data_IF_490253742657
#
_entry.id   IF_490253742657
#
_cell.length_a   1.000
_cell.length_b   1.000
_cell.length_c   1.000
_cell.angle_alpha   90.00
_cell.angle_beta   90.00
_cell.angle_gamma   90.00
#
_symmetry.space_group_name_H-M   'P 1'
#
loop_
_entity.id
_entity.type
_entity.pdbx_description
1 polymer ?
#
# COMPACT_ATOMS: atom_id res chain seq x y z
N UNK A 1 20.25 51.18 63.71
CA UNK A 1 21.12 50.88 62.64
C UNK A 1 21.05 49.43 62.84
N UNK A 2 20.92 48.60 61.74
CA UNK A 2 21.69 46.83 61.71
C UNK A 2 20.79 45.61 62.48
N UNK A 3 19.75 45.92 61.86
CA UNK A 3 19.05 44.25 61.76
C UNK A 3 20.19 43.74 61.03
N UNK A 4 20.28 41.85 61.50
CA UNK A 4 20.61 41.01 60.36
C UNK A 4 19.57 40.08 60.26
N UNK A 5 19.67 39.75 58.66
CA UNK A 5 19.16 38.36 58.43
C UNK A 5 19.72 37.14 58.14
N UNK A 6 20.38 36.12 58.64
CA UNK A 6 20.23 35.20 58.11
C UNK A 6 19.96 34.49 56.51
N UNK A 7 20.96 34.06 56.11
CA UNK A 7 21.08 33.73 54.74
C UNK A 7 20.33 31.81 54.51
N UNK A 8 18.87 31.57 54.12
CA UNK A 8 18.50 30.67 53.96
C UNK A 8 18.13 30.70 52.20
N UNK A 9 19.30 29.35 51.50
CA UNK A 9 19.32 29.17 50.49
C UNK A 9 17.92 28.05 50.10
N UNK A 10 17.02 28.96 49.94
CA UNK A 10 16.29 27.31 48.94
C UNK A 10 16.33 27.25 47.57
N UNK A 11 17.30 26.00 47.28
CA UNK A 11 17.13 25.71 46.08
C UNK A 11 15.37 25.50 45.80
N UNK A 12 14.90 25.97 44.25
CA UNK A 12 13.92 25.87 43.90
C UNK A 12 14.38 25.06 42.92
N UNK A 13 14.29 23.71 42.79
CA UNK A 13 14.35 23.18 41.42
C UNK A 13 12.68 23.14 40.64
N UNK A 14 12.82 23.95 39.97
CA UNK A 14 12.14 23.98 38.77
C UNK A 14 11.77 22.69 37.90
N UNK A 15 10.71 22.02 37.93
CA UNK A 15 10.92 21.23 36.99
C UNK A 15 10.16 21.75 35.73
N UNK A 16 10.41 22.16 35.30
CA UNK A 16 9.87 22.29 33.36
C UNK A 16 9.55 21.39 33.09
N UNK A 17 7.92 21.59 32.70
CA UNK A 17 7.13 20.32 32.42
C UNK A 17 7.15 20.66 31.07
N UNK A 18 8.09 20.28 30.06
CA UNK A 18 8.14 20.24 28.92
C UNK A 18 6.44 19.96 28.43
N UNK A 19 5.96 20.69 27.28
CA UNK A 19 5.00 21.33 27.09
C UNK A 19 4.89 20.29 25.50
N UNK A 20 3.66 19.32 25.73
CA UNK A 20 3.45 18.37 24.67
C UNK A 20 3.35 19.15 23.20
N UNK A 21 4.28 19.14 22.27
CA UNK A 21 4.42 19.65 20.78
C UNK A 21 3.12 19.03 20.35
N UNK A 22 2.00 20.00 20.21
CA UNK A 22 0.58 19.41 19.41
C UNK A 22 1.02 18.34 18.21
N UNK A 23 0.85 17.68 18.13
CA UNK A 23 1.16 16.61 16.62
C UNK A 23 -0.08 17.17 16.03
N UNK A 24 0.18 17.46 14.74
CA UNK A 24 -1.07 17.66 14.07
C UNK A 24 -2.35 16.69 13.97
N UNK A 25 -3.70 17.22 13.70
CA UNK A 25 -4.60 15.85 14.44
C UNK A 25 -4.18 14.99 13.10
N UNK A 26 -4.18 13.60 13.20
CA UNK A 26 -4.71 12.35 12.78
C UNK A 26 -5.70 12.50 11.78
N UNK A 27 -5.78 13.12 10.28
CA UNK A 27 -7.06 12.58 9.70
C UNK A 27 -7.01 11.46 9.31
N UNK A 28 -8.53 10.60 9.52
CA UNK A 28 -9.09 9.88 9.27
C UNK A 28 -9.45 9.82 7.59
N UNK A 29 -8.24 9.09 6.93
CA UNK A 29 -8.75 9.20 5.50
C UNK A 29 -10.07 8.68 5.10
N UNK A 30 -11.18 9.13 4.78
CA UNK A 30 -12.22 8.67 4.36
C UNK A 30 -12.01 9.32 2.67
N UNK A 31 -10.72 8.71 2.55
CA UNK A 31 -11.06 8.19 0.72
C UNK A 31 -11.87 6.68 0.21
N UNK A 32 -12.97 7.44 -0.36
CA UNK A 32 -14.09 6.41 -0.96
C UNK A 32 -13.09 5.62 -1.96
N UNK A 33 -12.92 4.31 -1.12
CA UNK A 33 -12.19 3.06 -2.03
C UNK A 33 -13.41 2.80 -3.02
N UNK A 34 -13.04 3.42 -4.14
CA UNK A 34 -13.87 2.47 -5.37
C UNK A 34 -13.99 1.09 -5.46
N UNK A 35 -14.86 0.47 -4.75
CA UNK A 35 -15.51 -0.62 -4.70
C UNK A 35 -16.53 -0.35 -5.35
N UNK A 36 -16.58 -0.93 -6.38
CA UNK A 36 -17.59 -0.31 -7.60
C UNK A 36 -18.64 -1.97 -7.01
N UNK A 37 -20.33 -1.63 -6.95
CA UNK A 37 -20.88 -2.02 -6.34
C UNK A 37 -21.33 -3.45 -7.95
N UNK A 38 -21.48 -4.64 -7.23
CA UNK A 38 -21.24 -5.91 -7.54
C UNK A 38 -23.20 -5.83 -7.97
N UNK A 39 -23.27 -6.12 -9.76
CA UNK A 39 -24.62 -6.56 -9.91
C UNK A 39 -24.92 -7.92 -10.56
N UNK A 40 -25.66 -8.58 -10.03
CA UNK A 40 -26.02 -9.75 -9.90
C UNK A 40 -25.98 -10.36 -11.29
N UNK A 41 -26.31 -9.52 -12.44
CA UNK A 41 -26.81 -9.21 -13.65
C UNK A 41 -25.69 -9.34 -15.13
N UNK A 42 -24.40 -8.79 -14.56
CA UNK A 42 -23.32 -8.12 -15.33
C UNK A 42 -22.83 -9.35 -16.41
N UNK A 43 -23.01 -8.72 -17.70
CA UNK A 43 -22.60 -9.50 -19.10
C UNK A 43 -20.62 -9.77 -18.97
N UNK A 44 -20.63 -11.17 -18.50
CA UNK A 44 -18.99 -11.13 -19.00
C UNK A 44 -18.72 -11.29 -20.25
N UNK A 45 -17.38 -10.31 -19.98
CA UNK A 45 -16.61 -10.32 -21.57
C UNK A 45 -15.67 -11.49 -21.70
N UNK A 46 -14.89 -11.23 -20.50
CA UNK A 46 -13.88 -12.39 -20.58
C UNK A 46 -14.08 -12.91 -18.87
N UNK A 47 -13.23 -13.82 -19.15
CA UNK A 47 -12.19 -14.36 -17.44
C UNK A 47 -11.48 -14.86 -17.65
N UNK A 48 -10.68 -14.29 -16.58
CA UNK A 48 -8.85 -14.77 -16.21
C UNK A 48 -9.15 -15.42 -15.37
N UNK A 49 -8.15 -16.18 -14.99
CA UNK A 49 -7.78 -16.90 -13.55
C UNK A 49 -6.57 -16.51 -13.20
N UNK A 50 -6.57 -15.82 -11.88
CA UNK A 50 -5.20 -16.05 -11.11
C UNK A 50 -5.04 -16.35 -9.68
N UNK A 51 -3.80 -17.24 -10.12
CA UNK A 51 -3.11 -18.20 -9.28
C UNK A 51 -2.56 -17.37 -7.96
N UNK A 52 -2.67 -17.51 -6.88
CA UNK A 52 -2.52 -17.20 -5.47
C UNK A 52 -1.05 -17.66 -4.80
N UNK A 53 0.02 -17.11 -4.72
CA UNK A 53 1.13 -17.87 -4.22
C UNK A 53 1.36 -16.96 -3.01
N UNK A 54 1.94 -18.08 -2.15
CA UNK A 54 2.36 -17.95 -1.15
C UNK A 54 3.76 -18.77 -1.21
N UNK A 55 4.92 -18.04 -0.66
CA UNK A 55 6.50 -18.58 -0.42
C UNK A 55 6.77 -18.63 -1.99
N UNK A 56 6.84 -18.20 -3.17
CA UNK A 56 6.42 -19.01 -4.05
C UNK A 56 5.60 -20.21 -4.59
N UNK A 57 5.08 -20.77 -4.17
CA UNK A 57 3.94 -22.01 -4.61
C UNK A 57 2.97 -21.43 -5.02
N UNK A 58 2.41 -21.65 -5.98
CA UNK A 58 1.21 -21.83 -6.41
C UNK A 58 0.30 -22.28 -5.49
N UNK A 59 -0.96 -22.28 -4.49
CA UNK A 59 -2.23 -22.49 -4.27
C UNK A 59 -2.91 -23.78 -5.48
N UNK A 60 -2.65 -24.89 -5.18
CA UNK A 60 -3.84 -25.60 -5.47
C UNK A 60 -5.35 -25.68 -5.59
N UNK A 61 -5.33 -25.15 -4.92
CA UNK A 61 -7.20 -25.06 -4.39
C UNK A 61 -7.48 -23.41 -4.42
N UNK A 62 -6.98 -22.39 -3.60
CA UNK A 62 -7.12 -21.40 -4.19
C UNK A 62 -7.10 -20.41 -5.53
N UNK A 63 -8.14 -19.21 -5.84
CA UNK A 63 -7.71 -18.73 -7.00
C UNK A 63 -8.62 -17.87 -7.01
N UNK A 64 -8.35 -16.66 -8.30
CA UNK A 64 -9.50 -15.76 -8.28
C UNK A 64 -9.82 -15.29 -9.77
N UNK A 65 -10.91 -15.70 -9.53
CA UNK A 65 -11.43 -15.66 -11.24
C UNK A 65 -12.07 -13.66 -11.26
N UNK A 66 -11.15 -13.39 -12.63
CA UNK A 66 -11.48 -11.80 -12.79
C UNK A 66 -12.25 -11.85 -14.02
N UNK A 67 -13.45 -11.57 -13.60
CA UNK A 67 -14.38 -11.10 -14.96
C UNK A 67 -13.92 -10.25 -15.40
N UNK A 68 -13.76 -9.60 -16.76
CA UNK A 68 -13.94 -8.18 -17.90
C UNK A 68 -15.29 -8.23 -17.59
N UNK A 69 -15.91 -7.01 -17.27
CA UNK A 69 -17.66 -7.07 -17.08
C UNK A 69 -17.75 -5.66 -17.89
N UNK A 70 -17.04 -4.80 -18.02
CA UNK A 70 -17.44 -2.90 -19.02
C UNK A 70 -15.91 -3.09 -19.37
N UNK A 71 -15.67 -2.64 -20.48
CA UNK A 71 -14.62 -1.66 -21.18
C UNK A 71 -14.68 -0.35 -22.47
N UNK A 72 -14.39 0.22 -21.54
CA UNK A 72 -14.23 1.50 -22.51
C UNK A 72 -13.35 2.32 -22.80
N UNK A 73 -13.13 3.35 -23.99
CA UNK A 73 -11.44 3.97 -24.40
C UNK A 73 -12.48 5.23 -24.00
N UNK A 74 -12.02 6.20 -23.46
CA UNK A 74 -12.10 7.78 -24.29
C UNK A 74 -11.61 8.66 -24.86
N UNK A 75 -12.01 9.97 -25.20
CA UNK A 75 -11.32 10.47 -26.54
C UNK A 75 -10.24 10.27 -26.46
N UNK A 76 -9.47 10.18 -25.62
CA UNK A 76 -7.42 10.12 -25.99
C UNK A 76 -7.17 8.88 -26.06
N UNK A 77 -8.05 7.61 -26.21
CA UNK A 77 -7.88 6.34 -26.53
C UNK A 77 -7.89 5.45 -25.13
N UNK A 78 -7.42 6.13 -24.02
CA UNK A 78 -7.73 5.72 -23.20
C UNK A 78 -8.20 4.68 -22.55
N UNK A 79 -8.06 3.17 -22.14
CA UNK A 79 -8.51 2.39 -22.05
C UNK A 79 -9.02 2.29 -20.43
N UNK A 80 -10.25 2.03 -20.20
CA UNK A 80 -10.79 1.90 -18.56
C UNK A 80 -11.34 0.69 -18.63
N UNK A 81 -11.10 -0.41 -18.02
CA UNK A 81 -11.59 -1.79 -17.63
C UNK A 81 -12.56 -1.87 -16.17
N UNK A 82 -13.61 -2.64 -16.39
CA UNK A 82 -14.39 -2.96 -14.73
C UNK A 82 -14.19 -4.31 -14.71
N UNK A 83 -13.08 -4.82 -13.71
CA UNK A 83 -13.48 -6.32 -13.22
C UNK A 83 -14.22 -6.69 -11.68
N UNK A 84 -14.91 -7.98 -11.99
CA UNK A 84 -15.07 -8.37 -10.92
C UNK A 84 -14.61 -9.49 -10.36
N UNK A 85 -14.10 -9.76 -9.30
CA UNK A 85 -12.99 -10.21 -8.85
C UNK A 85 -13.77 -11.48 -7.80
N UNK A 86 -13.77 -12.61 -8.19
CA UNK A 86 -14.46 -13.73 -7.29
C UNK A 86 -13.77 -14.61 -6.54
N UNK A 87 -13.44 -14.76 -5.29
CA UNK A 87 -12.19 -14.98 -4.52
C UNK A 87 -12.90 -16.54 -4.27
N UNK A 88 -11.95 -18.02 -4.84
CA UNK A 88 -12.35 -19.13 -4.46
C UNK A 88 -11.02 -19.57 -3.02
N UNK A 89 -11.46 -19.70 -2.30
CA UNK A 89 -10.99 -20.66 -1.34
C UNK A 89 -11.03 -22.16 -0.97
N UNK A 90 -10.06 -22.85 -0.78
CA UNK A 90 -11.05 -24.77 -1.48
C UNK A 90 -12.25 -24.62 -2.49
N UNK A 91 -11.59 -24.05 -3.56
CA UNK A 91 -12.51 -23.97 -4.46
C UNK A 91 -13.85 -23.94 -4.31
N UNK A 92 -14.54 -23.47 -3.37
CA UNK A 92 -15.39 -22.74 -3.44
C UNK A 92 -15.51 -21.28 -3.17
N UNK A 93 -16.37 -20.54 -4.02
CA UNK A 93 -16.38 -19.01 -4.06
C UNK A 93 -17.22 -18.20 -2.52
N UNK A 94 -16.40 -17.69 -2.06
CA UNK A 94 -16.16 -17.00 -0.98
C UNK A 94 -16.51 -15.71 -0.64
N UNK A 95 -16.57 -14.42 -1.75
CA UNK A 95 -16.08 -13.22 -1.67
C UNK A 95 -16.23 -13.11 -2.94
N UNK A 96 -16.91 -11.32 -3.46
CA UNK A 96 -16.31 -11.01 -4.73
C UNK A 96 -16.06 -9.57 -4.38
N UNK A 97 -15.34 -8.77 -5.06
CA UNK A 97 -15.24 -7.51 -5.27
C UNK A 97 -15.41 -6.96 -6.55
N UNK A 98 -15.82 -5.29 -6.69
CA UNK A 98 -15.33 -4.85 -7.72
C UNK A 98 -14.20 -4.15 -8.18
N UNK A 99 -13.96 -3.63 -8.73
CA UNK A 99 -12.51 -2.77 -9.21
C UNK A 99 -12.56 -2.30 -10.54
N UNK A 100 -11.85 -0.85 -11.08
CA UNK A 100 -12.00 -0.26 -12.40
C UNK A 100 -10.50 0.09 -12.23
N UNK A 101 -9.87 -0.18 -13.27
CA UNK A 101 -8.65 -0.21 -13.77
C UNK A 101 -8.65 1.08 -14.91
N UNK A 102 -7.71 2.26 -14.79
CA UNK A 102 -7.95 3.46 -15.60
C UNK A 102 -6.28 2.91 -16.59
N UNK A 103 -6.45 3.25 -17.80
CA UNK A 103 -5.11 3.29 -18.57
C UNK A 103 -4.98 1.45 -19.03
N UNK A 104 -5.88 1.04 -18.87
CA UNK A 104 -5.62 -0.67 -18.80
C UNK A 104 -5.22 -0.85 -20.55
N UNK A 105 -3.57 -1.70 -20.36
CA UNK A 105 -3.25 -2.09 -21.72
C UNK A 105 -3.35 -3.36 -21.64
N UNK A 106 -3.74 -3.82 -23.12
CA UNK A 106 -3.78 -5.25 -23.80
C UNK A 106 -2.40 -6.25 -23.64
N UNK A 107 -2.84 -7.28 -22.94
CA UNK A 107 -1.25 -8.24 -22.64
C UNK A 107 -1.09 -7.33 -21.08
N UNK A 108 -1.61 -6.82 -20.29
CA UNK A 108 -1.72 -6.89 -19.09
C UNK A 108 -1.65 -8.04 -17.96
N UNK A 109 -1.12 -8.43 -17.53
CA UNK A 109 -0.88 -9.56 -16.38
C UNK A 109 -1.33 -9.62 -14.70
N UNK A 110 -1.82 -10.45 -14.49
CA UNK A 110 -2.24 -10.72 -13.07
C UNK A 110 -1.27 -11.05 -12.18
N UNK A 111 -0.98 -11.20 -11.23
CA UNK A 111 -0.29 -11.89 -9.72
C UNK A 111 -0.92 -11.41 -8.82
N UNK A 112 -1.22 -12.88 -7.92
CA UNK A 112 -1.79 -12.54 -6.49
C UNK A 112 -1.00 -13.55 -5.25
N UNK A 113 -0.61 -12.63 -4.27
CA UNK A 113 0.11 -13.70 -3.55
C UNK A 113 -0.89 -13.40 -1.64
N UNK A 114 -0.35 -14.24 -1.22
CA UNK A 114 -0.75 -13.89 0.34
C UNK A 114 0.57 -13.36 0.90
N UNK A 115 -0.10 -12.74 2.29
CA UNK A 115 0.79 -11.81 2.87
C UNK A 115 0.93 -10.06 2.69
N UNK A 116 1.34 -9.48 3.88
CA UNK A 116 1.48 -8.05 4.08
C UNK A 116 3.22 -7.99 3.26
N UNK A 117 3.94 -9.09 3.84
CA UNK A 117 5.45 -9.47 3.24
C UNK A 117 5.56 -11.05 3.20
N UNK A 118 6.68 -11.42 2.19
CA UNK A 118 6.93 -12.54 2.54
C UNK A 118 7.16 -13.48 3.95
N UNK A 119 7.81 -12.37 5.07
CA UNK A 119 7.73 -13.37 6.29
C UNK A 119 6.52 -13.33 7.14
N UNK A 120 5.54 -12.90 6.48
CA UNK A 120 4.25 -13.49 7.09
C UNK A 120 3.26 -13.59 6.14
N UNK A 121 3.60 -14.76 4.86
CA UNK A 121 2.62 -15.14 4.06
C UNK A 121 2.15 -16.16 4.49
N UNK A 122 2.19 -16.90 5.01
CA UNK A 122 1.89 -18.66 5.44
C UNK A 122 0.85 -18.22 6.74
N UNK A 123 -0.57 -18.63 5.95
CA UNK A 123 -1.65 -18.21 6.76
C UNK A 123 -2.41 -16.72 7.19
N UNK A 124 -1.97 -16.53 6.08
CA UNK A 124 -2.51 -14.46 6.19
C UNK A 124 -3.75 -14.50 5.86
N UNK A 125 -4.54 -13.55 5.97
CA UNK A 125 -5.76 -13.35 5.51
C UNK A 125 -5.42 -12.21 5.03
N UNK A 126 -4.22 -11.70 4.44
CA UNK A 126 -4.10 -10.95 3.87
C UNK A 126 -3.74 -11.52 2.36
N UNK A 127 -4.10 -10.27 1.10
CA UNK A 127 -3.82 -11.00 -0.48
C UNK A 127 -3.57 -9.42 -0.79
N UNK A 128 -2.47 -9.63 -1.54
CA UNK A 128 -2.07 -9.02 -2.62
C UNK A 128 -2.94 -9.19 -3.80
N UNK A 129 -3.18 -8.32 -4.85
CA UNK A 129 -3.30 -8.20 -6.29
C UNK A 129 -3.11 -7.26 -6.81
N UNK A 130 -1.84 -7.64 -7.96
CA UNK A 130 -1.24 -6.66 -8.88
C UNK A 130 -1.70 -7.05 -10.29
N UNK A 131 -1.96 -6.21 -11.43
CA UNK A 131 -2.32 -5.90 -12.52
C UNK A 131 -1.60 -4.82 -13.09
N UNK A 132 -0.67 -5.42 -14.05
CA UNK A 132 0.16 -4.58 -15.10
C UNK A 132 0.59 -5.36 -16.38
N UNK A 133 1.21 -4.32 -17.03
CA UNK A 133 1.29 -4.60 -18.48
C UNK A 133 3.15 -4.90 -18.55
N UNK A 134 3.67 -6.15 -18.99
CA UNK A 134 5.03 -5.72 -18.48
C UNK A 134 6.36 -5.84 -19.73
N UNK A 135 6.05 -4.17 -19.57
CA UNK A 135 6.82 -3.63 -20.78
C UNK A 135 8.13 -2.47 -19.77
N UNK A 136 8.83 -2.00 -20.59
CA UNK A 136 9.86 -0.66 -20.36
C UNK A 136 8.81 0.40 -19.49
N UNK A 137 9.56 0.69 -18.14
CA UNK A 137 8.30 1.12 -17.07
C UNK A 137 6.99 0.02 -16.50
N UNK A 138 7.24 -0.54 -16.02
CA UNK A 138 6.70 -1.86 -15.60
C UNK A 138 5.64 -1.41 -14.67
N UNK A 139 4.40 -0.50 -15.00
CA UNK A 139 3.55 -0.05 -14.17
C UNK A 139 2.26 -1.29 -13.83
N UNK A 140 1.93 -1.22 -12.25
CA UNK A 140 1.09 -2.02 -11.98
C UNK A 140 0.11 -1.23 -11.21
N UNK A 141 -1.11 -1.81 -10.98
CA UNK A 141 -2.20 -1.00 -10.46
C UNK A 141 -2.47 -2.56 -9.45
N UNK A 142 -2.47 -2.24 -8.06
CA UNK A 142 -2.04 -2.70 -6.48
C UNK A 142 -2.99 -2.98 -5.98
N UNK A 143 -3.67 -4.00 -4.95
CA UNK A 143 -4.95 -4.09 -4.38
C UNK A 143 -4.52 -4.79 -2.90
N UNK A 144 -4.72 -4.53 -1.93
CA UNK A 144 -4.23 -5.29 -0.61
C UNK A 144 -5.72 -5.64 0.09
N UNK A 145 -6.47 -6.55 0.09
CA UNK A 145 -7.56 -7.07 0.40
C UNK A 145 -7.24 -8.04 1.69
N UNK A 146 -7.75 -7.94 2.68
CA UNK A 146 -8.00 -8.95 4.12
C UNK A 146 -9.41 -9.93 3.92
N UNK A 147 -9.33 -11.23 3.42
CA UNK A 147 -10.44 -12.04 3.46
C UNK A 147 -10.03 -13.31 4.71
N UNK A 148 -11.09 -13.06 5.51
CA UNK A 148 -10.81 -13.61 6.40
C UNK A 148 -12.73 -13.92 6.89
N UNK A 149 -12.40 -15.38 7.28
CA UNK A 149 -14.30 -16.07 7.67
C UNK A 149 -15.25 -15.88 6.58
N UNK A 150 -14.62 -15.62 5.50
CA UNK A 150 -15.63 -15.34 4.44
C UNK A 150 -15.91 -13.53 3.76
N UNK A 151 -15.19 -12.82 5.02
CA UNK A 151 -15.47 -11.42 4.79
C UNK A 151 -14.34 -11.01 3.99
N UNK A 152 -14.79 -9.75 2.90
CA UNK A 152 -13.65 -9.41 2.32
C UNK A 152 -13.32 -7.89 2.27
N UNK A 153 -12.75 -7.52 2.44
CA UNK A 153 -12.58 -6.17 2.49
C UNK A 153 -11.16 -5.57 1.60
N UNK A 154 -11.47 -4.68 1.09
CA UNK A 154 -10.45 -3.72 0.28
C UNK A 154 -9.83 -3.02 1.25
N UNK A 155 -8.55 -3.30 1.76
CA UNK A 155 -7.75 -2.90 2.81
C UNK A 155 -6.84 -0.95 2.25
N UNK A 156 -6.23 -1.29 0.84
CA UNK A 156 -5.69 -0.25 0.28
C UNK A 156 -5.72 -0.59 -1.49
N UNK A 157 -5.60 0.63 -1.63
CA UNK A 157 -4.74 0.61 -3.52
C UNK A 157 -3.98 1.25 -3.69
N UNK A 158 -2.55 0.94 -4.77
CA UNK A 158 -1.97 2.21 -5.08
C UNK A 158 -1.51 1.40 -6.12
N UNK A 159 -0.68 2.53 -7.17
CA UNK A 159 0.13 2.33 -8.02
C UNK A 159 2.01 2.01 -7.85
N UNK A 160 2.11 1.09 -8.51
CA UNK A 160 4.36 1.09 -9.00
C UNK A 160 4.32 1.00 -10.09
N UNK A 161 4.97 1.67 -10.46
CA UNK A 161 6.23 1.58 -11.54
C UNK A 161 7.68 1.43 -11.21
N UNK A 162 7.97 0.71 -12.24
CA UNK A 162 9.65 0.23 -12.07
C UNK A 162 10.10 0.38 -13.27
N UNK A 163 11.09 0.83 -13.36
CA UNK A 163 12.16 0.09 -14.84
C UNK A 163 13.71 0.23 -14.28
N UNK A 164 14.23 -0.75 -14.31
CA UNK A 164 15.68 -1.03 -14.50
C UNK A 164 16.23 -0.54 -13.38
N UNK A 165 15.39 -0.86 -11.99
CA UNK A 165 15.53 -0.40 -10.54
C UNK A 165 14.74 0.88 -10.21
N UNK A 166 15.01 2.05 -11.50
CA UNK A 166 14.41 3.01 -10.72
C UNK A 166 12.57 2.89 -10.70
N UNK A 167 12.08 3.84 -10.04
CA UNK A 167 10.66 4.11 -9.83
C UNK A 167 10.03 4.55 -8.67
N UNK A 168 8.83 3.85 -8.21
CA UNK A 168 8.12 3.91 -7.00
C UNK A 168 7.33 2.79 -7.03
N UNK A 169 7.66 2.18 -5.14
CA UNK A 169 6.43 1.00 -4.95
C UNK A 169 6.29 1.45 -3.45
N UNK A 170 5.32 1.04 -2.64
CA UNK A 170 5.00 0.60 -1.48
C UNK A 170 5.84 -0.16 -0.43
N UNK A 171 6.52 0.03 0.36
CA UNK A 171 7.03 -0.45 1.47
C UNK A 171 6.19 -0.27 2.77
N UNK A 172 5.53 -1.95 2.99
CA UNK A 172 4.80 -2.27 4.15
C UNK A 172 5.58 -2.96 5.61
N UNK A 173 5.37 -1.37 6.42
CA UNK A 173 6.01 -2.46 7.66
C UNK A 173 5.48 -2.97 8.75
N UNK A 174 5.36 -4.20 8.71
CA UNK A 174 4.88 -5.24 9.43
C UNK A 174 5.49 -4.87 10.54
N UNK A 175 5.47 -4.77 11.95
CA UNK A 175 6.65 -4.57 13.33
C UNK A 175 6.19 -6.17 13.71
N UNK A 176 5.34 -6.81 13.85
CA UNK A 176 5.28 -8.49 15.01
C UNK A 176 5.48 -9.50 14.10
N UNK A 177 6.01 -9.52 12.77
CA UNK A 177 5.83 -10.52 11.93
C UNK A 177 4.80 -11.81 12.11
N UNK A 178 3.65 -11.18 12.57
CA UNK A 178 2.59 -12.08 12.33
C UNK A 178 1.97 -12.06 11.42
N UNK A 179 1.11 -13.12 10.75
CA UNK A 179 0.45 -13.57 9.64
C UNK A 179 -1.33 -12.72 9.57
N UNK A 180 -1.55 -12.38 10.63
CA UNK A 180 -2.95 -11.74 11.20
C UNK A 180 -2.73 -10.70 12.47
N UNK A 181 -1.95 -9.83 11.82
CA UNK A 181 -1.72 -8.34 12.71
C UNK A 181 -2.94 -7.24 12.97
N UNK A 182 -3.12 -6.89 13.94
CA UNK A 182 -4.30 -6.24 14.20
C UNK A 182 -3.78 -4.37 13.97
N UNK A 183 -2.59 -4.15 13.35
CA UNK A 183 -1.92 -3.04 12.86
C UNK A 183 -0.63 -3.48 12.18
N UNK A 184 -0.52 -2.23 10.89
CA UNK A 184 0.84 -1.89 10.19
C UNK A 184 0.46 -0.69 9.45
N UNK A 185 1.59 -0.37 9.27
CA UNK A 185 2.37 0.71 8.41
C UNK A 185 2.49 0.46 6.91
N UNK A 186 2.65 1.69 5.97
CA UNK A 186 3.06 1.51 4.97
C UNK A 186 3.55 2.99 4.46
N UNK A 187 4.60 3.09 3.82
CA UNK A 187 4.62 4.64 3.49
C UNK A 187 4.97 4.59 1.57
N UNK A 188 5.10 4.78 0.43
CA UNK A 188 5.32 5.39 -1.02
C UNK A 188 6.90 5.34 -0.76
N UNK A 189 7.51 4.66 -1.26
CA UNK A 189 8.84 4.90 -1.64
C UNK A 189 9.46 4.83 -2.98
N UNK A 190 9.81 6.08 -3.18
CA UNK A 190 10.42 6.41 -4.90
C UNK A 190 12.37 6.60 -5.25
N UNK A 191 12.65 6.09 -5.92
CA UNK A 191 13.86 6.07 -5.78
C UNK A 191 13.83 6.12 -7.71
N UNK A 192 14.42 8.47 -8.40
CA UNK A 192 14.37 8.44 -9.14
C UNK A 192 15.46 9.46 -10.00
N UNK A 193 16.36 8.94 -11.03
CA UNK A 193 16.78 9.86 -11.46
C UNK A 193 16.91 10.94 -11.02
N UNK A 194 18.38 11.93 -10.89
CA UNK A 194 18.50 13.01 -10.60
C UNK A 194 18.55 13.76 -11.65
N UNK A 195 18.05 14.17 -12.59
CA UNK A 195 17.90 14.45 -14.09
C UNK A 195 18.59 16.03 -13.87
N UNK A 196 19.05 16.72 -13.05
CA UNK A 196 19.57 17.93 -12.74
C UNK A 196 21.19 17.83 -12.78
N UNK A 197 21.31 16.52 -12.67
CA UNK A 197 22.82 15.64 -12.14
C UNK A 197 23.58 15.15 -13.45
N UNK A 198 24.92 15.96 -13.84
CA UNK A 198 25.67 15.01 -14.77
C UNK A 198 25.75 13.70 -14.56
N UNK A 199 25.94 13.47 -13.13
CA UNK A 199 25.93 11.99 -13.13
C UNK A 199 24.92 10.97 -13.39
N UNK A 200 24.84 10.86 -14.51
CA UNK A 200 23.39 9.51 -14.46
C UNK A 200 22.99 8.54 -13.68
N UNK A 201 24.03 8.48 -12.71
CA UNK A 201 24.17 7.11 -11.82
C UNK A 201 23.25 7.63 -10.22
N UNK A 202 23.51 9.39 -10.33
CA UNK A 202 22.85 9.74 -9.02
C UNK A 202 21.05 9.55 -9.02
N UNK A 203 20.65 9.65 -8.44
CA UNK A 203 19.02 9.33 -7.74
C UNK A 203 18.62 10.29 -6.32
N UNK A 204 17.79 10.48 -6.43
CA UNK A 204 16.71 10.91 -5.20
C UNK A 204 15.86 10.37 -4.93
N UNK A 205 16.00 9.50 -3.83
CA UNK A 205 15.41 8.57 -3.12
C UNK A 205 14.28 9.98 -1.77
N UNK A 206 13.15 9.16 -2.00
CA UNK A 206 12.33 9.98 -1.44
C UNK A 206 11.13 9.19 -0.61
N UNK A 207 10.29 9.73 0.36
CA UNK A 207 9.45 8.59 1.11
C UNK A 207 8.53 9.96 1.71
N UNK A 208 7.50 9.09 0.85
CA UNK A 208 5.81 9.71 1.11
C UNK A 208 4.76 8.80 1.63
N UNK A 209 3.52 9.64 1.80
CA UNK A 209 2.07 9.03 2.07
C UNK A 209 2.51 7.63 3.29
N UNK A 210 3.08 8.49 4.18
CA UNK A 210 3.07 7.36 5.54
C UNK A 210 1.81 6.92 6.07
N UNK A 211 0.92 5.60 5.95
CA UNK A 211 -0.27 5.12 6.25
C UNK A 211 -0.01 4.26 7.11
N UNK A 212 -0.78 4.40 8.78
CA UNK A 212 -1.49 3.70 9.62
C UNK A 212 -3.01 2.60 9.04
N UNK A 213 -2.31 1.44 8.79
CA UNK A 213 -3.84 0.75 9.31
C UNK A 213 -3.75 -0.06 10.40
N UNK A 214 -5.11 -0.04 11.00
CA UNK A 214 -5.49 -0.56 12.19
C UNK A 214 -7.38 -0.94 12.08
N UNK A 215 -7.40 -2.10 12.62
CA UNK A 215 -8.44 -3.17 12.57
C UNK A 215 -9.12 -3.10 13.85
N UNK A 216 -10.54 -2.26 13.71
CA UNK A 216 -11.42 -1.52 14.99
C UNK A 216 -12.25 -2.29 14.87
N UNK A 217 -12.70 -3.33 15.56
CA UNK A 217 -13.86 -4.19 15.66
C UNK A 217 -13.64 -4.88 14.63
N UNK A 218 -14.59 -5.41 13.35
CA UNK A 218 -14.28 -5.95 12.34
C UNK A 218 -14.10 -5.41 10.72
N UNK A 219 -13.57 -3.98 10.61
CA UNK A 219 -13.45 -3.38 10.32
C UNK A 219 -11.78 -2.22 9.92
N UNK A 220 -10.76 -2.46 8.33
CA UNK A 220 -9.67 -2.37 8.73
C UNK A 220 -10.02 -0.03 8.68
N UNK A 221 -9.09 0.11 8.92
CA UNK A 221 -9.10 1.97 8.90
C UNK A 221 -7.81 2.54 8.66
N UNK A 222 -7.83 3.18 7.82
CA UNK A 222 -6.58 3.58 7.11
C UNK A 222 -6.25 5.11 8.08
N UNK A 223 -4.90 5.51 8.41
CA UNK A 223 -5.01 6.86 8.73
C UNK A 223 -3.73 8.15 7.74
N UNK A 224 -3.84 8.44 7.24
CA UNK A 224 -2.25 9.32 6.90
C UNK A 224 -1.62 9.73 8.00
N UNK A 225 -0.29 9.78 7.85
CA UNK A 225 0.22 10.41 9.53
C UNK A 225 1.37 11.31 8.09
N UNK A 226 1.53 11.44 7.38
CA UNK A 226 2.52 12.90 6.12
C UNK A 226 1.54 13.47 5.87
N UNK A 227 1.59 14.44 4.95
CA UNK A 227 0.53 14.94 4.00
C UNK A 227 1.05 14.43 2.73
N UNK A 228 0.03 14.16 2.04
CA UNK A 228 -0.59 13.23 1.00
C UNK A 228 0.41 13.74 -0.12
N UNK A 229 0.91 13.12 -0.88
CA UNK A 229 1.47 13.41 -2.15
C UNK A 229 2.65 14.41 -1.47
N UNK A 230 2.93 14.42 -0.39
CA UNK A 230 4.29 15.26 -0.43
C UNK A 230 5.61 14.51 0.14
N UNK A 231 6.37 14.59 -0.34
CA UNK A 231 7.84 13.45 0.47
C UNK A 231 7.66 14.63 1.69
N UNK A 232 8.08 13.91 2.83
CA UNK A 232 8.70 14.04 3.99
C UNK A 232 9.94 13.62 4.52
N UNK A 233 10.73 12.96 3.56
CA UNK A 233 12.41 12.65 3.58
C UNK A 233 12.77 12.64 2.05
N UNK A 234 14.02 13.29 1.71
CA UNK A 234 14.71 13.15 0.75
C UNK A 234 16.36 12.92 0.84
N UNK A 235 16.94 12.10 -0.27
CA UNK A 235 18.60 11.56 -0.02
C UNK A 235 18.50 11.51 -1.23
N UNK A 236 19.95 12.53 -1.58
CA UNK A 236 20.23 12.12 -2.87
C UNK A 236 21.55 11.14 -2.56
N UNK A 237 21.38 10.01 -3.31
CA UNK A 237 22.40 8.75 -3.22
C UNK A 237 22.94 8.24 -4.94
N UNK A 238 24.16 7.23 -5.05
CA UNK A 238 24.03 6.88 -6.11
C UNK A 238 23.33 5.61 -6.56
N UNK A 239 22.73 4.80 -7.66
CA UNK A 239 22.15 3.80 -7.69
C UNK A 239 23.17 2.34 -7.33
N UNK A 240 24.41 2.58 -7.06
CA UNK A 240 24.90 1.17 -6.75
C UNK A 240 24.81 1.67 -5.24
N UNK A 241 24.71 3.01 -4.39
CA UNK A 241 24.25 2.62 -2.97
C UNK A 241 22.95 2.54 -2.68
N UNK A 242 22.38 2.95 -3.37
CA UNK A 242 20.71 2.29 -2.88
C UNK A 242 20.70 0.80 -3.06
N UNK A 243 21.27 0.35 -4.18
CA UNK A 243 21.00 -1.39 -4.14
C UNK A 243 22.04 -1.89 -3.37
N UNK A 244 23.08 -1.39 -2.84
CA UNK A 244 23.99 -2.24 -1.54
C UNK A 244 23.44 -2.42 -0.28
N UNK A 245 21.88 -1.89 -0.36
CA UNK A 245 21.35 -1.76 1.42
C UNK A 245 20.43 -2.73 1.15
N UNK A 246 20.12 -3.63 0.32
CA UNK A 246 19.54 -4.57 -0.04
C UNK A 246 20.07 -5.93 0.67
#
# INVERSE_FOLDING_TARGET
>A
MKLAPLFFVLLLIGCQKTRPTDAPPIAEILEPQEILTIADDEKIIKTDTIGIYTDGTESSTDYILAHLVDQKADQDSVVTVKYRLDFYQNKTKTASSGIAIKGFEKGSEWMASYGLTSDNAKNSPFLQISVGYPACGYSHENYLYYLKNKDLQLVHQWSTMSDSGWGNWLEIINPGKNSDPKSFYCKTVAFVPDDENENLDMGILTYSDSIAFELKGNQWKKNLLSAKDKAYFEKKMTFDQFNSQE
#
